data_IF_126752113964
#
_entry.id   IF_126752113964
#
_cell.length_a   1.000
_cell.length_b   1.000
_cell.length_c   1.000
_cell.angle_alpha   90.00
_cell.angle_beta   90.00
_cell.angle_gamma   90.00
#
_symmetry.space_group_name_H-M   'P 1'
#
loop_
_entity.id
_entity.type
_entity.pdbx_description
1 polymer ?
#
# COMPACT_ATOMS: atom_id res chain seq x y z
N UNK A 1 -20.13 -16.05 -2.75
CA UNK A 1 -19.38 -14.70 -3.46
C UNK A 1 -17.74 -14.73 -3.61
N UNK A 2 -17.27 -15.24 -5.10
CA UNK A 2 -16.09 -15.57 -5.22
C UNK A 2 -15.13 -14.04 -4.65
N UNK A 3 -14.62 -14.23 -3.59
CA UNK A 3 -13.70 -13.44 -3.45
C UNK A 3 -12.43 -13.24 -4.44
N UNK A 4 -12.17 -12.54 -5.34
CA UNK A 4 -11.40 -11.68 -5.90
C UNK A 4 -10.08 -11.30 -5.39
N UNK A 5 -9.75 -12.10 -4.49
CA UNK A 5 -8.29 -11.79 -4.09
C UNK A 5 -7.01 -11.59 -4.97
N UNK A 6 -6.57 -10.52 -5.69
CA UNK A 6 -5.56 -9.74 -5.97
C UNK A 6 -4.34 -10.25 -4.94
N UNK A 7 -3.80 -11.32 -5.49
CA UNK A 7 -2.79 -11.75 -4.38
C UNK A 7 -1.55 -10.57 -4.25
N UNK A 8 -1.35 -9.84 -5.46
CA UNK A 8 -0.07 -8.80 -5.69
C UNK A 8 -0.63 -7.39 -6.63
N UNK A 9 -1.69 -6.83 -6.01
CA UNK A 9 -2.00 -5.74 -6.68
C UNK A 9 -1.25 -4.83 -7.05
N UNK A 10 -1.54 -4.09 -8.26
CA UNK A 10 -0.56 -3.38 -8.86
C UNK A 10 -1.89 -1.80 -9.33
N UNK A 11 -1.19 -0.86 -8.92
CA UNK A 11 -2.02 0.08 -9.42
C UNK A 11 -1.14 1.30 -10.36
N UNK A 12 -1.79 1.61 -11.56
CA UNK A 12 -1.47 2.86 -12.13
C UNK A 12 -1.45 3.88 -11.73
N UNK A 13 -1.31 5.24 -12.44
CA UNK A 13 -2.25 6.46 -12.10
C UNK A 13 -3.66 6.09 -13.05
N UNK A 14 -4.61 6.73 -12.13
CA UNK A 14 -6.01 6.45 -12.38
C UNK A 14 -6.66 7.57 -12.19
N UNK A 15 -8.36 7.28 -12.23
CA UNK A 15 -9.16 8.19 -12.05
C UNK A 15 -10.09 7.40 -10.67
N UNK A 16 -11.29 7.65 -10.34
CA UNK A 16 -12.09 7.17 -9.03
C UNK A 16 -12.29 6.30 -8.70
N UNK A 17 -12.40 4.98 -10.46
CA UNK A 17 -12.65 3.84 -9.78
C UNK A 17 -11.12 3.05 -8.86
N UNK A 18 -9.98 3.66 -9.54
CA UNK A 18 -8.50 3.47 -8.94
C UNK A 18 -8.21 3.49 -7.86
N UNK A 19 -9.04 4.75 -7.47
CA UNK A 19 -8.98 5.30 -6.30
C UNK A 19 -10.25 4.65 -5.21
N UNK A 20 -11.30 3.91 -5.57
CA UNK A 20 -11.99 2.81 -5.37
C UNK A 20 -11.04 1.78 -4.87
N UNK A 21 -10.68 1.37 -5.66
CA UNK A 21 -10.13 -0.16 -5.32
C UNK A 21 -9.01 0.46 -4.10
N UNK A 22 -8.08 1.51 -4.45
CA UNK A 22 -7.32 1.28 -3.43
C UNK A 22 -7.92 1.60 -2.47
N UNK A 23 -8.23 2.46 -2.15
CA UNK A 23 -8.90 2.48 -0.61
C UNK A 23 -9.75 0.58 -0.47
N UNK A 24 -10.59 -0.10 -1.12
CA UNK A 24 -10.48 -1.41 -0.83
C UNK A 24 -9.81 -1.77 -0.15
N UNK A 25 -8.69 -2.53 -0.55
CA UNK A 25 -7.38 -3.01 -0.63
C UNK A 25 -6.59 -2.60 1.16
N UNK A 26 -6.92 -1.10 1.15
CA UNK A 26 -6.56 -0.72 2.48
C UNK A 26 -7.46 -1.40 3.81
N UNK A 27 -8.92 -1.27 3.18
CA UNK A 27 -10.19 -2.21 4.07
C UNK A 27 -9.92 -3.29 4.55
N UNK A 28 -9.57 -4.50 3.19
CA UNK A 28 -9.58 -5.71 3.15
C UNK A 28 -8.06 -5.91 4.23
N UNK A 29 -6.74 -5.17 4.15
CA UNK A 29 -5.98 -5.47 4.92
C UNK A 29 -5.82 -4.54 6.35
N UNK A 30 -6.77 -3.97 6.47
CA UNK A 30 -7.32 -3.67 8.10
C UNK A 30 -8.34 -4.62 8.51
N UNK A 31 -9.28 -5.17 8.07
CA UNK A 31 -10.31 -6.26 8.08
C UNK A 31 -9.61 -7.56 8.96
N UNK A 32 -8.10 -7.66 7.89
CA UNK A 32 -7.58 -9.49 7.87
C UNK A 32 -8.22 -10.08 6.60
N UNK A 33 -8.83 -9.35 5.83
CA UNK A 33 -9.48 -10.41 4.57
C UNK A 33 -8.39 -10.40 3.61
N UNK A 34 -7.23 -10.08 3.46
CA UNK A 34 -6.35 -9.88 2.59
C UNK A 34 -4.81 -9.91 3.54
N UNK A 35 -3.93 -10.75 3.10
CA UNK A 35 -3.05 -11.20 3.80
C UNK A 35 -2.29 -9.02 3.53
N UNK A 36 -1.19 -9.26 4.19
CA UNK A 36 -0.35 -8.24 4.10
C UNK A 36 0.76 -7.96 2.72
N UNK A 37 0.36 -8.56 1.51
CA UNK A 37 1.34 -8.72 0.23
C UNK A 37 1.41 -6.94 0.26
N UNK A 38 2.19 -6.57 -0.75
CA UNK A 38 3.32 -5.69 -1.31
C UNK A 38 1.68 -5.13 -2.40
N UNK A 39 1.86 -4.05 -2.40
CA UNK A 39 0.84 -3.00 -3.72
C UNK A 39 1.95 -2.43 -4.14
N UNK A 40 1.85 -2.55 -5.25
CA UNK A 40 2.62 -1.36 -6.73
C UNK A 40 1.57 -0.04 -6.56
N UNK A 41 2.31 0.54 -6.47
CA UNK A 41 2.27 2.07 -7.08
C UNK A 41 2.48 2.37 -7.90
N UNK A 42 2.29 2.31 -8.72
CA UNK A 42 2.81 2.52 -9.97
C UNK A 42 3.26 4.18 -10.81
N UNK A 43 4.03 4.61 -10.95
CA UNK A 43 4.55 6.38 -11.65
C UNK A 43 5.03 7.61 -10.45
N UNK A 44 4.99 8.66 -10.51
CA UNK A 44 5.53 9.27 -10.16
C UNK A 44 5.63 9.21 -8.44
N UNK A 45 6.50 9.38 -8.22
CA UNK A 45 5.97 9.45 -6.34
C UNK A 45 5.57 10.42 -5.90
N UNK A 46 5.40 12.28 -6.49
CA UNK A 46 4.70 13.12 -6.08
C UNK A 46 3.31 12.64 -6.50
N UNK A 47 2.55 12.39 -7.57
CA UNK A 47 1.34 12.07 -7.68
C UNK A 47 0.85 10.96 -6.56
N UNK A 48 1.38 9.89 -6.13
CA UNK A 48 1.20 8.97 -5.22
C UNK A 48 1.13 9.74 -3.64
N UNK A 49 1.93 10.80 -3.56
CA UNK A 49 2.44 11.74 -2.25
C UNK A 49 1.05 12.77 -2.40
N UNK A 50 0.49 13.62 -2.95
CA UNK A 50 -0.80 14.02 -3.31
C UNK A 50 -2.01 13.24 -3.17
N UNK A 51 -2.11 12.14 -3.85
CA UNK A 51 -3.01 11.37 -3.68
C UNK A 51 -3.33 10.51 -2.38
N UNK A 52 -2.00 9.97 -1.38
CA UNK A 52 -2.25 9.13 -0.10
C UNK A 52 -2.08 9.69 0.68
N UNK A 53 -0.98 11.15 0.62
CA UNK A 53 -0.88 11.44 1.94
C UNK A 53 -1.38 12.22 3.01
N UNK A 54 -2.22 13.34 2.36
CA UNK A 54 -3.48 14.00 3.09
C UNK A 54 -4.26 13.35 3.69
N UNK A 55 -4.61 12.22 3.29
CA UNK A 55 -5.58 11.07 3.98
C UNK A 55 -5.51 10.57 4.76
N UNK A 56 -3.63 9.78 4.44
CA UNK A 56 -3.20 9.30 5.69
C UNK A 56 -2.80 9.80 7.34
N UNK A 57 -2.54 11.13 6.61
CA UNK A 57 -2.23 11.92 7.95
C UNK A 57 -3.23 12.51 8.38
N UNK A 58 -4.30 12.85 7.91
CA UNK A 58 -5.92 13.22 8.60
C UNK A 58 -6.36 11.84 9.69
N UNK A 59 -6.22 10.58 9.06
CA UNK A 59 -6.81 9.41 9.23
C UNK A 59 -5.83 9.32 10.99
N UNK A 60 -4.25 9.38 10.48
CA UNK A 60 -3.72 9.21 11.94
C UNK A 60 -3.67 9.61 12.62
N UNK A 61 -3.73 11.50 12.48
CA UNK A 61 -4.03 12.89 13.20
C UNK A 61 -5.28 12.73 14.26
N UNK A 62 -6.60 12.06 13.50
CA UNK A 62 -7.73 11.50 14.10
C UNK A 62 -8.05 10.38 15.12
N UNK A 63 -7.13 9.77 14.79
CA UNK A 63 -7.16 8.56 15.12
C UNK A 63 -8.07 7.05 14.77
N UNK A 64 -8.33 7.59 13.76
CA UNK A 64 -9.65 7.04 12.55
C UNK A 64 -8.78 5.30 12.02
N UNK A 65 -7.73 5.35 12.24
CA UNK A 65 -6.90 4.41 11.85
C UNK A 65 -6.10 3.70 12.82
N UNK A 66 -6.43 4.39 14.06
CA UNK A 66 -5.67 3.62 15.24
C UNK A 66 -5.52 1.77 15.43
N UNK A 67 -4.47 1.29 15.39
CA UNK A 67 -4.04 -0.75 15.43
C UNK A 67 -3.77 -0.63 14.07
N UNK A 68 -4.22 -0.18 12.63
CA UNK A 68 -3.79 -0.11 11.45
C UNK A 68 -3.16 0.56 10.64
N UNK A 69 -2.62 1.36 11.52
CA UNK A 69 -1.54 2.34 11.19
C UNK A 69 -0.28 2.06 9.98
N UNK A 70 -0.31 0.41 10.49
CA UNK A 70 0.79 -0.51 9.95
C UNK A 70 0.41 -0.78 8.31
N UNK A 71 -0.79 -0.50 7.89
CA UNK A 71 -1.13 -0.90 6.16
C UNK A 71 -0.16 0.30 5.29
N UNK A 72 -0.23 1.20 5.98
CA UNK A 72 0.63 1.83 4.96
C UNK A 72 2.27 1.53 4.75
N UNK A 73 2.41 0.06 5.16
CA UNK A 73 3.97 -0.59 4.88
C UNK A 73 3.35 -1.64 3.80
N UNK A 74 2.04 -1.57 3.25
CA UNK A 74 1.62 -2.70 2.12
C UNK A 74 1.69 -1.58 0.92
N UNK A 75 2.12 -0.39 0.77
CA UNK A 75 2.01 0.45 -0.46
C UNK A 75 3.35 0.72 -0.67
N UNK A 76 3.93 0.45 -2.04
CA UNK A 76 5.30 0.85 -2.49
C UNK A 76 4.96 1.48 -3.82
N UNK A 77 5.65 3.03 -4.31
CA UNK A 77 5.72 3.42 -5.38
C UNK A 77 7.01 3.25 -5.75
N UNK A 78 6.55 2.94 -7.71
CA UNK A 78 7.51 2.04 -7.96
C UNK A 78 7.78 2.81 -9.78
N UNK A 79 8.41 3.06 -10.49
CA UNK A 79 8.59 3.99 -11.29
C UNK A 79 9.35 3.03 -12.58
N UNK A 80 9.62 1.50 -12.21
CA UNK A 80 10.58 0.69 -13.49
C UNK A 80 10.18 -1.12 -12.67
N UNK A 81 10.03 -1.56 -13.48
CA UNK A 81 9.71 -2.99 -13.73
C UNK A 81 10.57 -3.73 -12.65
N UNK A 82 11.85 -3.43 -12.79
CA UNK A 82 13.20 -3.80 -11.26
C UNK A 82 13.15 -3.31 -10.38
N UNK A 83 12.40 -1.74 -9.77
CA UNK A 83 11.90 -1.99 -8.55
C UNK A 83 10.79 -2.72 -8.03
N UNK A 84 9.84 -2.90 -8.85
CA UNK A 84 8.68 -3.89 -8.84
C UNK A 84 8.90 -5.61 -8.20
N UNK A 85 10.17 -5.86 -9.02
CA UNK A 85 10.77 -7.01 -9.27
C UNK A 85 11.19 -7.42 -7.99
N UNK A 86 12.52 -6.06 -7.51
CA UNK A 86 12.97 -6.03 -6.13
C UNK A 86 12.05 -6.33 -4.83
N UNK A 87 10.89 -5.30 -4.97
CA UNK A 87 9.78 -5.93 -4.16
C UNK A 87 9.22 -7.02 -3.63
N UNK A 88 9.00 -7.57 -4.78
CA UNK A 88 8.63 -8.91 -4.62
C UNK A 88 9.60 -10.05 -4.94
N UNK A 89 10.95 -9.91 -4.71
CA UNK A 89 11.81 -10.80 -4.77
C UNK A 89 12.19 -10.58 -3.10
N UNK A 90 12.17 -9.41 -2.23
CA UNK A 90 12.50 -9.21 -1.11
C UNK A 90 11.57 -9.97 0.19
N UNK A 91 10.03 -9.72 -0.89
CA UNK A 91 8.50 -10.64 -0.08
C UNK A 91 9.05 -11.62 0.22
N UNK A 92 9.08 -12.47 -0.88
CA UNK A 92 9.15 -13.72 -1.28
C UNK A 92 10.40 -14.40 -0.49
N UNK A 93 11.51 -13.64 -0.10
CA UNK A 93 12.49 -14.12 0.05
C UNK A 93 12.63 -13.72 1.78
N UNK A 94 10.91 -13.69 2.43
CA UNK A 94 11.01 -12.94 3.97
C UNK A 94 11.67 -11.58 4.37
N UNK A 95 12.77 -10.48 3.51
CA UNK A 95 13.47 -9.78 3.51
C UNK A 95 12.49 -8.31 3.77
N UNK A 96 11.46 -7.90 3.28
CA UNK A 96 10.27 -7.17 3.44
C UNK A 96 9.98 -7.10 4.77
N UNK A 97 10.01 -5.92 5.12
CA UNK A 97 9.85 -5.42 6.50
C UNK A 97 8.18 -5.11 6.30
N UNK A 98 7.20 -5.80 6.27
CA UNK A 98 5.57 -5.47 6.11
C UNK A 98 4.80 -6.24 7.10
N UNK A 99 3.61 -6.17 7.23
CA UNK A 99 2.91 -6.14 7.73
C UNK A 99 2.56 -4.93 9.55
N UNK A 100 1.73 -6.24 10.22
CA UNK A 100 1.67 -5.61 11.42
C UNK A 100 2.80 -5.01 12.89
N UNK A 101 4.09 -5.73 12.24
CA UNK A 101 5.02 -5.19 13.09
C UNK A 101 6.20 -4.79 12.09
N UNK A 102 6.17 -4.66 10.81
CA UNK A 102 6.72 -3.25 10.04
C UNK A 102 6.37 -2.19 10.38
N UNK A 103 7.47 -1.39 9.50
CA UNK A 103 7.19 0.35 10.00
C UNK A 103 6.02 0.83 9.58
N UNK A 104 6.12 2.34 9.90
CA UNK A 104 5.00 3.06 9.31
C UNK A 104 5.18 4.14 9.00
N UNK A 105 4.99 4.16 7.54
CA UNK A 105 5.16 4.95 6.37
C UNK A 105 4.61 6.50 6.90
N UNK A 106 5.33 7.70 6.95
CA UNK A 106 4.64 8.86 7.22
C UNK A 106 4.41 9.47 6.21
N UNK A 107 4.45 8.85 4.52
CA UNK A 107 3.64 9.95 3.97
C UNK A 107 2.45 8.32 3.19
N UNK A 108 2.46 7.37 3.94
CA UNK A 108 1.15 6.97 4.19
C UNK A 108 1.69 5.66 3.02
N UNK A 109 2.96 5.78 2.53
CA UNK A 109 3.55 4.35 1.60
C UNK A 109 5.13 4.73 1.70
N UNK A 110 5.88 3.74 1.44
CA UNK A 110 7.43 2.99 0.87
C UNK A 110 7.49 3.86 -0.18
N UNK A 111 8.22 5.15 -0.52
CA UNK A 111 9.25 5.86 -1.76
C UNK A 111 10.07 5.45 -1.84
N UNK A 112 10.89 4.84 -1.20
CA UNK A 112 12.73 4.68 -1.28
C UNK A 112 12.52 3.34 -0.71
N UNK A 113 12.29 2.06 -1.98
CA UNK A 113 12.79 0.97 -1.55
C UNK A 113 13.74 0.32 -2.89
#
# INVERSE_FOLDING_TARGET
>A
QAEFYLDFPMFLMGGIGADFELLLEEVNRKTGSSPANPILLFGNKDYWKAKITSRFQMNLKSGTIKGSEWVSNCFYTVQTAEQGLKIYTDFFENKLPIGKKGPVYKDGFCSDY
#
